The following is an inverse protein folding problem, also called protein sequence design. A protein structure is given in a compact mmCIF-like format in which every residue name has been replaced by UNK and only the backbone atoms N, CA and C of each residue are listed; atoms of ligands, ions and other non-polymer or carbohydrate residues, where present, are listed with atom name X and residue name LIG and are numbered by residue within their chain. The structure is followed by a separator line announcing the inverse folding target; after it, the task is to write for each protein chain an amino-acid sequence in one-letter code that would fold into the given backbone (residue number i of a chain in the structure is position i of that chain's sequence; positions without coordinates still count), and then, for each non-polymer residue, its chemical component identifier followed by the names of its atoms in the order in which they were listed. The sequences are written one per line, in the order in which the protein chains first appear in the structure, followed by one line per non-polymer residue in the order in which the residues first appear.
data_IF_987978670664
#
_entry.id   IF_987978670664
#
_cell.length_a   1.000
_cell.length_b   1.000
_cell.length_c   1.000
_cell.angle_alpha   90.00
_cell.angle_beta   90.00
_cell.angle_gamma   90.00
#
_symmetry.space_group_name_H-M   'P 1'
#
loop_
_entity.id
_entity.type
_entity.pdbx_description
1 polymer ?
#
# COMPACT_ATOMS: atom_id res chain seq x y z
N UNK A 1 -3.88 10.29 8.78
CA UNK A 1 -3.86 9.31 8.94
C UNK A 1 -3.82 8.73 10.40
N UNK A 2 -3.31 7.48 10.29
CA UNK A 2 -2.83 6.76 11.80
C UNK A 2 -1.05 6.42 11.51
N UNK A 3 -0.45 6.21 12.56
CA UNK A 3 1.23 5.72 12.53
C UNK A 3 1.04 4.45 12.37
N UNK A 4 0.22 3.88 12.73
CA UNK A 4 0.24 2.41 12.80
C UNK A 4 -0.99 1.64 12.32
N UNK A 5 -1.21 0.57 11.69
CA UNK A 5 -2.41 -0.48 11.47
C UNK A 5 -2.50 -1.49 11.98
N UNK A 6 -3.58 -2.18 12.47
CA UNK A 6 -3.44 -4.05 12.58
C UNK A 6 -2.87 -4.73 11.42
N UNK A 7 -3.54 -4.11 10.59
CA UNK A 7 -3.36 -5.33 8.96
C UNK A 7 -3.96 -4.66 7.85
N UNK A 8 -3.58 -4.84 6.59
CA UNK A 8 -4.12 -4.64 5.23
C UNK A 8 -5.15 -3.72 5.05
N UNK A 9 -6.39 -4.65 5.55
CA UNK A 9 -7.69 -3.97 5.61
C UNK A 9 -7.99 -2.69 5.74
N UNK A 10 -7.22 -2.13 6.85
CA UNK A 10 -7.35 -1.21 7.78
C UNK A 10 -6.72 -0.14 7.38
N UNK A 11 -5.30 0.12 7.01
CA UNK A 11 -4.49 0.74 5.97
C UNK A 11 -5.49 0.98 4.71
N UNK A 12 -5.43 -0.33 3.81
CA UNK A 12 -6.39 0.26 2.68
C UNK A 12 -7.54 1.14 2.56
N UNK A 13 -8.50 0.74 3.94
CA UNK A 13 -9.36 1.49 3.70
C UNK A 13 -9.32 3.24 4.40
N UNK A 14 -8.20 3.47 4.77
CA UNK A 14 -7.83 4.95 4.55
C UNK A 14 -7.33 5.07 4.04
N UNK A 15 -6.48 4.07 2.75
CA UNK A 15 -5.71 5.07 1.64
C UNK A 15 -7.05 5.12 0.32
N UNK A 16 -7.95 4.39 0.89
CA UNK A 16 -9.38 4.73 -0.20
C UNK A 16 -9.43 6.26 -0.99
N UNK A 17 -9.51 7.12 -0.58
CA UNK A 17 -9.53 8.07 -1.10
C UNK A 17 -8.48 8.79 -2.02
N UNK A 18 -7.24 7.80 -1.86
CA UNK A 18 -6.04 8.29 -2.44
C UNK A 18 -5.53 7.61 -3.63
N UNK A 19 -5.77 6.24 -3.47
CA UNK A 19 -5.03 5.32 -3.99
C UNK A 19 -6.40 4.08 -3.97
N UNK A 20 -6.44 3.21 -5.24
CA UNK A 20 -7.13 1.87 -5.21
C UNK A 20 -6.04 1.02 -4.82
N UNK A 21 -7.47 -0.40 -4.39
CA UNK A 21 -6.08 -2.00 -3.30
C UNK A 21 -5.51 -2.16 -4.61
N UNK A 22 -5.82 -2.68 -6.05
CA UNK A 22 -4.93 -2.63 -7.46
C UNK A 22 -3.58 -2.09 -7.46
N UNK A 23 -3.76 -0.20 -7.74
CA UNK A 23 -2.95 0.74 -7.04
C UNK A 23 -2.03 0.18 -6.75
N UNK A 24 -2.61 0.55 -4.76
CA UNK A 24 -1.62 -0.12 -3.90
C UNK A 24 -0.86 -1.44 -3.70
N UNK A 25 -1.56 -2.56 -4.56
CA UNK A 25 -0.78 -3.68 -4.88
C UNK A 25 0.60 -3.44 -5.99
N UNK A 26 0.41 -2.82 -6.89
CA UNK A 26 1.38 -2.39 -7.86
C UNK A 26 2.66 -1.56 -7.26
N UNK A 27 2.44 -0.64 -6.13
CA UNK A 27 3.11 0.46 -5.70
C UNK A 27 4.02 -0.88 -4.40
N UNK A 28 3.52 -1.50 -3.68
CA UNK A 28 4.48 -2.97 -2.80
C UNK A 28 4.97 -3.45 -3.43
N UNK A 29 4.70 -3.85 -4.75
CA UNK A 29 5.27 -5.27 -5.92
C UNK A 29 4.08 -6.47 -4.95
N UNK A 30 2.86 -6.19 -5.02
CA UNK A 30 2.13 -7.67 -4.70
C UNK A 30 1.51 -7.67 -5.43
N UNK A 31 1.16 -9.22 -5.87
CA UNK A 31 0.70 -9.67 -6.70
C UNK A 31 -0.99 -9.23 -6.41
N UNK A 32 -1.74 -9.03 -7.17
CA UNK A 32 -3.07 -8.32 -7.14
C UNK A 32 -4.18 -9.56 -6.49
N UNK A 33 -4.26 -10.63 -6.87
CA UNK A 33 -4.83 -11.63 -6.50
C UNK A 33 -4.87 -12.15 -4.63
N UNK A 34 -3.30 -11.85 -4.39
CA UNK A 34 -3.23 -11.94 -3.02
C UNK A 34 -3.17 -10.61 -2.56
N UNK A 35 -3.07 -9.10 -2.94
CA UNK A 35 -3.44 -7.96 -1.97
C UNK A 35 -4.82 -7.98 -1.72
N UNK A 36 -5.96 -8.57 -2.84
CA UNK A 36 -7.50 -8.70 -2.79
C UNK A 36 -7.75 -9.51 -1.35
N UNK A 37 -7.34 -10.72 -1.21
CA UNK A 37 -7.15 -12.01 -0.26
C UNK A 37 -6.60 -10.71 1.15
N UNK A 38 -5.64 -9.94 1.37
CA UNK A 38 -5.20 -9.20 2.39
C UNK A 38 -6.16 -8.14 2.33
N UNK A 39 -6.96 -7.25 1.66
CA UNK A 39 -7.59 -6.14 1.63
C UNK A 39 -9.13 -6.88 2.81
N UNK A 40 -9.32 -8.34 1.82
CA UNK A 40 -10.36 -8.75 2.31
C UNK A 40 -10.83 -9.35 3.47
N UNK A 41 -9.33 -9.33 4.36
CA UNK A 41 -9.41 -9.80 5.62
C UNK A 41 -9.31 -11.71 5.49
N UNK A 42 -9.29 -12.33 4.23
CA UNK A 42 -9.18 -13.62 4.18
C UNK A 42 -8.18 -14.46 4.40
N UNK A 43 -6.85 -13.39 4.29
CA UNK A 43 -5.49 -13.40 4.19
C UNK A 43 -4.62 -12.93 4.95
N UNK A 44 -4.02 -13.31 6.05
CA UNK A 44 -3.31 -12.76 7.00
C UNK A 44 -1.71 -12.84 5.97
N UNK A 45 -1.01 -11.42 5.28
CA UNK A 45 0.45 -11.52 5.18
C UNK A 45 1.24 -12.00 6.03
N UNK A 46 2.62 -12.82 5.60
CA UNK A 46 4.00 -12.86 6.63
C UNK A 46 4.75 -11.70 6.75
N UNK A 47 5.19 -11.75 8.10
CA UNK A 47 6.18 -10.77 8.62
C UNK A 47 6.85 -10.36 7.50
N UNK A 48 7.97 -11.23 6.80
CA UNK A 48 8.49 -10.68 5.45
C UNK A 48 7.66 -10.02 4.57
N UNK A 49 6.48 -10.44 4.13
CA UNK A 49 5.37 -9.81 3.18
C UNK A 49 5.34 -8.22 3.72
N UNK A 50 5.11 -8.22 5.26
CA UNK A 50 4.54 -6.59 6.09
C UNK A 50 5.75 -6.16 5.71
N UNK A 51 6.92 -6.72 6.13
CA UNK A 51 8.42 -5.62 5.70
C UNK A 51 8.50 -5.36 4.56
N UNK A 52 8.29 -5.81 3.38
CA UNK A 52 8.34 -5.68 2.03
C UNK A 52 7.02 -4.69 1.90
N UNK A 53 5.99 -4.34 2.01
CA UNK A 53 4.65 -3.56 2.00
C UNK A 53 5.52 -2.46 2.61
N UNK A 54 5.59 -2.10 3.71
CA UNK A 54 6.18 -1.17 4.70
C UNK A 54 7.19 -0.25 4.11
N UNK A 55 8.39 -1.13 3.51
CA UNK A 55 9.81 -0.76 2.68
C UNK A 55 9.13 0.26 1.30
N UNK A 56 8.25 -0.58 1.19
CA UNK A 56 7.66 0.13 -0.71
C UNK A 56 6.80 1.17 -0.53
N UNK A 57 6.01 1.45 0.54
CA UNK A 57 5.75 2.50 1.35
C UNK A 57 6.22 3.54 1.32
N UNK A 58 7.38 3.20 2.68
CA UNK A 58 8.59 4.06 2.54
C UNK A 58 9.06 4.88 1.55
N UNK A 59 9.65 4.23 0.37
CA UNK A 59 10.35 4.61 -1.30
C UNK A 59 8.96 5.04 -1.91
N UNK A 60 7.70 4.15 -1.76
CA UNK A 60 6.70 5.52 -3.06
C UNK A 60 6.47 6.80 -2.47
N UNK A 61 6.28 6.66 -1.04
CA UNK A 61 6.20 8.49 -0.22
C UNK A 61 7.09 9.33 -0.65
N UNK A 62 8.91 9.09 -0.48
CA UNK A 62 10.04 9.58 -1.31
C UNK A 62 10.04 9.98 -2.50
N UNK A 63 9.60 8.74 -3.11
CA UNK A 63 9.26 9.40 -4.78
C UNK A 63 8.33 10.40 -4.83
N UNK A 64 7.25 10.11 -4.21
CA UNK A 64 5.78 11.18 -4.56
C UNK A 64 6.43 12.52 -4.04
N UNK A 65 7.09 12.50 -3.18
CA UNK A 65 7.60 13.97 -2.45
C UNK A 65 8.44 14.70 -3.67
N UNK A 66 8.88 13.67 -4.30
CA UNK A 66 9.72 14.52 -5.42
C UNK A 66 9.23 14.95 -6.87
N UNK A 67 7.91 14.20 -7.06
CA UNK A 67 7.32 14.95 -8.24
C UNK A 67 7.35 16.35 -8.30
N UNK A 68 7.26 16.84 -9.47
CA UNK A 68 7.27 18.04 -9.94
C UNK A 68 6.41 18.13 -11.13
N UNK A 69 5.15 19.29 -11.41
CA UNK A 69 4.55 19.14 -13.12
C UNK A 69 5.47 20.61 -13.39
N UNK A 70 6.06 20.81 -14.15
CA UNK A 70 6.72 21.92 -14.85
C UNK A 70 5.88 22.28 -16.09
N UNK A 71 4.64 21.95 -16.24
CA UNK A 71 3.74 22.66 -17.24
C UNK A 71 2.59 22.40 -17.48
N UNK A 72 1.91 22.94 -18.58
CA UNK A 72 0.33 22.44 -18.77
C UNK A 72 0.73 22.23 -20.32
#
# INVERSE_FOLDING_TARGET
MKNNYNNIKELTVNLSPYISASAFARICDINEAQMRHYVSGIRNPSQTTIDKINEKIRIFAEELAKVQIMGA
#
